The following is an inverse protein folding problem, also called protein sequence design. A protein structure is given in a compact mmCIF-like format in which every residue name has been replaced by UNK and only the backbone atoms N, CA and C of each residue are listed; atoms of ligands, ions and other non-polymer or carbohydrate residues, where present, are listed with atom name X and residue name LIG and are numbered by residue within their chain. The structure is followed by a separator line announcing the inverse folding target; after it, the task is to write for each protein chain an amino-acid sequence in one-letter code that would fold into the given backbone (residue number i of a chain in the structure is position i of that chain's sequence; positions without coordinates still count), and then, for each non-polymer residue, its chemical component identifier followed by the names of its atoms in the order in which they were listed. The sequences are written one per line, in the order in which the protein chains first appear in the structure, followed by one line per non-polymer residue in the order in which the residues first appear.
data_IF_296313901302
#
_entry.id   IF_296313901302
#
_cell.length_a   1.000
_cell.length_b   1.000
_cell.length_c   1.000
_cell.angle_alpha   90.00
_cell.angle_beta   90.00
_cell.angle_gamma   90.00
#
_symmetry.space_group_name_H-M   'P 1'
#
loop_
_entity.id
_entity.type
_entity.pdbx_description
1 polymer ?
#
# COMPACT_ATOMS: atom_id res chain seq x y z
N UNK A 1 25.28 -1.61 6.78
CA UNK A 1 23.74 -0.79 6.90
C UNK A 1 23.29 -1.71 6.43
N UNK A 2 22.40 -2.31 7.07
CA UNK A 2 21.29 -3.46 6.58
C UNK A 2 19.63 -2.74 6.32
N UNK A 3 19.43 -3.18 5.27
CA UNK A 3 18.06 -2.79 4.80
C UNK A 3 17.26 -3.84 5.04
N UNK A 4 16.23 -3.96 5.68
CA UNK A 4 15.75 -4.83 6.12
C UNK A 4 14.25 -3.97 5.14
N UNK A 5 13.91 -4.84 3.88
CA UNK A 5 13.05 -4.79 3.19
C UNK A 5 12.16 -5.55 3.74
N UNK A 6 10.94 -5.52 4.21
CA UNK A 6 9.66 -6.26 4.49
C UNK A 6 8.78 -6.89 3.01
N UNK A 7 9.64 -7.80 2.27
CA UNK A 7 8.68 -8.10 1.09
C UNK A 7 7.44 -9.00 1.53
N UNK A 8 6.33 -9.03 1.81
CA UNK A 8 5.32 -9.67 1.81
C UNK A 8 5.10 -10.28 0.42
N UNK A 9 5.30 -11.86 0.70
CA UNK A 9 5.20 -12.95 -0.45
C UNK A 9 3.82 -13.66 -0.33
N UNK A 10 2.56 -13.67 -0.92
CA UNK A 10 1.85 -14.26 -0.76
C UNK A 10 1.76 -15.63 -1.38
N UNK A 11 2.09 -16.77 -1.29
CA UNK A 11 2.12 -17.64 -2.01
C UNK A 11 0.87 -18.66 -1.83
N UNK A 12 0.35 -18.70 -2.61
CA UNK A 12 -0.77 -19.72 -3.18
C UNK A 12 -0.16 -20.78 -3.75
N UNK A 13 -0.30 -22.18 -3.41
CA UNK A 13 0.19 -23.40 -4.06
C UNK A 13 -0.69 -24.17 -4.87
N UNK A 14 -0.68 -24.22 -6.42
CA UNK A 14 -1.08 -25.09 -6.90
C UNK A 14 -0.35 -26.17 -7.29
N UNK A 15 -0.75 -27.25 -7.23
CA UNK A 15 0.10 -28.90 -7.85
C UNK A 15 -0.17 -28.61 -9.10
N UNK A 16 1.35 -28.68 -9.67
CA UNK A 16 1.34 -29.67 -11.00
C UNK A 16 2.18 -29.37 -12.00
N UNK A 17 3.11 -30.62 -11.85
CA UNK A 17 4.20 -30.35 -13.47
C UNK A 17 5.29 -29.92 -13.40
N UNK A 18 6.16 -30.94 -13.02
CA UNK A 18 7.59 -30.31 -13.41
C UNK A 18 7.99 -31.24 -14.82
N UNK A 19 8.56 -30.17 -15.57
CA UNK A 19 9.13 -30.46 -16.89
C UNK A 19 10.41 -30.25 -17.00
N UNK A 20 11.29 -30.65 -16.99
CA UNK A 20 13.15 -30.33 -17.06
C UNK A 20 12.94 -30.09 -18.69
N UNK A 21 13.76 -28.96 -19.08
CA UNK A 21 14.15 -29.14 -20.46
C UNK A 21 15.72 -28.64 -20.53
N UNK A 22 16.49 -29.52 -21.07
CA UNK A 22 17.85 -29.83 -20.99
C UNK A 22 17.94 -28.61 -22.91
N UNK A 23 18.84 -27.81 -22.60
CA UNK A 23 19.36 -27.20 -23.79
C UNK A 23 20.84 -27.48 -23.68
N UNK A 24 21.06 -28.27 -25.33
CA UNK A 24 22.37 -28.54 -25.34
C UNK A 24 22.61 -27.27 -26.34
N UNK A 25 24.67 -27.33 -26.15
CA UNK A 25 25.64 -26.39 -26.41
C UNK A 25 25.79 -26.74 -27.76
N UNK A 26 25.86 -26.03 -28.79
CA UNK A 26 26.78 -26.58 -30.28
C UNK A 26 27.62 -25.31 -30.42
N UNK A 27 28.71 -24.96 -30.42
CA UNK A 27 29.52 -24.33 -31.08
C UNK A 27 29.81 -24.83 -32.35
N UNK A 28 29.81 -23.85 -33.47
CA UNK A 28 30.68 -23.55 -35.13
C UNK A 28 30.79 -22.56 -35.32
N UNK A 29 32.08 -22.51 -35.57
CA UNK A 29 32.87 -21.05 -35.82
C UNK A 29 33.16 -21.37 -37.15
N UNK A 30 33.06 -20.21 -37.89
CA UNK A 30 33.67 -19.50 -39.44
C UNK A 30 33.17 -18.25 -39.66
N UNK A 31 34.25 -17.33 -40.33
CA UNK A 31 34.51 -16.61 -41.23
C UNK A 31 35.27 -16.87 -42.40
N UNK A 32 35.02 -16.29 -43.34
CA UNK A 32 35.57 -14.83 -44.27
C UNK A 32 34.93 -14.49 -44.87
N UNK A 33 34.54 -12.87 -44.93
CA UNK A 33 35.21 -11.37 -45.44
C UNK A 33 34.75 -11.65 -47.18
N UNK A 34 33.71 -10.63 -47.35
CA UNK A 34 34.33 -9.68 -49.10
C UNK A 34 33.61 -8.28 -48.45
N UNK A 35 34.32 -7.38 -48.89
CA UNK A 35 33.65 -5.93 -49.19
C UNK A 35 33.15 -5.65 -50.26
N UNK A 36 31.67 -5.11 -50.67
CA UNK A 36 31.66 -4.65 -51.64
C UNK A 36 30.60 -3.09 -51.25
N UNK A 37 31.10 -2.09 -51.16
CA UNK A 37 30.33 -0.70 -51.56
C UNK A 37 29.27 -0.63 -51.91
N UNK A 38 28.20 -0.19 -51.69
CA UNK A 38 26.91 0.19 -52.31
C UNK A 38 26.33 1.40 -51.62
N UNK A 39 26.65 3.01 -51.87
CA UNK A 39 26.11 4.17 -51.17
C UNK A 39 24.45 3.51 -51.22
N UNK A 40 23.70 3.49 -50.60
CA UNK A 40 22.37 3.67 -50.33
C UNK A 40 22.04 4.92 -49.24
N UNK A 41 21.39 5.60 -49.85
CA UNK A 41 20.67 6.99 -49.84
C UNK A 41 19.71 6.75 -48.13
N UNK A 42 20.48 7.33 -47.35
CA UNK A 42 19.95 6.96 -45.82
C UNK A 42 18.30 7.89 -45.80
N UNK A 43 17.27 7.56 -45.97
CA UNK A 43 16.10 8.34 -46.20
C UNK A 43 15.85 8.10 -44.52
N UNK A 44 15.98 9.17 -43.38
CA UNK A 44 15.58 8.87 -42.29
C UNK A 44 14.18 8.79 -42.39
N UNK A 45 13.78 7.34 -42.00
CA UNK A 45 12.31 7.15 -41.35
C UNK A 45 12.22 7.80 -39.79
N UNK A 46 11.89 8.67 -39.35
CA UNK A 46 11.48 8.92 -38.71
C UNK A 46 10.63 7.92 -37.80
N UNK A 47 10.80 7.07 -37.27
CA UNK A 47 10.03 6.17 -36.81
C UNK A 47 9.12 7.46 -35.66
N UNK A 48 8.00 6.75 -35.66
CA UNK A 48 6.90 7.53 -34.20
C UNK A 48 7.07 6.61 -33.64
N UNK A 49 8.01 6.71 -32.87
CA UNK A 49 8.39 6.26 -31.28
C UNK A 49 7.24 6.75 -30.04
N UNK A 50 6.09 7.10 -30.58
CA UNK A 50 5.07 7.13 -29.87
C UNK A 50 4.64 6.37 -29.26
N UNK A 51 5.58 5.27 -28.86
CA UNK A 51 5.78 4.49 -27.33
C UNK A 51 4.13 4.79 -26.42
N UNK A 52 3.31 3.50 -27.04
CA UNK A 52 2.43 3.07 -26.12
C UNK A 52 2.91 3.02 -24.98
N UNK A 53 2.32 4.37 -24.12
CA UNK A 53 2.86 4.29 -22.63
C UNK A 53 1.61 3.24 -22.07
N UNK A 54 2.13 2.10 -21.72
CA UNK A 54 1.33 1.25 -21.08
C UNK A 54 0.28 1.89 -20.25
N UNK A 55 -0.89 1.66 -20.29
CA UNK A 55 -1.82 2.27 -19.31
C UNK A 55 -1.24 2.54 -17.82
N UNK A 56 -1.25 3.17 -17.47
CA UNK A 56 -0.73 3.16 -15.69
C UNK A 56 -1.51 2.24 -14.98
N UNK A 57 -1.28 1.92 -13.62
CA UNK A 57 -2.21 0.78 -12.72
C UNK A 57 -3.37 1.94 -12.35
N UNK A 58 -3.63 3.27 -11.84
CA UNK A 58 -4.47 3.51 -11.31
C UNK A 58 -5.67 3.61 -12.67
N UNK A 59 -5.14 4.18 -13.51
CA UNK A 59 -5.58 4.66 -15.27
C UNK A 59 -6.42 3.35 -15.60
N UNK A 60 -5.83 2.34 -15.67
CA UNK A 60 -6.29 0.54 -16.11
C UNK A 60 -7.64 0.27 -14.80
N UNK A 61 -7.08 0.41 -13.51
CA UNK A 61 -8.28 -0.19 -12.26
C UNK A 61 -8.77 0.71 -11.99
N UNK A 62 -8.84 1.93 -12.16
CA UNK A 62 -9.64 3.44 -11.18
C UNK A 62 -9.83 3.08 -9.45
N UNK A 63 -10.96 3.41 -9.16
CA UNK A 63 -11.40 3.38 -7.69
C UNK A 63 -11.14 2.03 -7.23
N UNK A 64 -10.84 1.86 -6.44
CA UNK A 64 -10.70 0.47 -5.53
C UNK A 64 -11.72 0.29 -4.70
N UNK A 65 -12.70 -0.49 -4.65
CA UNK A 65 -13.51 -1.14 -3.67
C UNK A 65 -13.35 -2.38 -3.20
N UNK A 66 -14.39 -2.47 -1.96
CA UNK A 66 -14.63 -3.89 -1.07
C UNK A 66 -15.68 -4.74 -1.70
N UNK A 67 -15.57 -5.74 -2.31
CA UNK A 67 -16.70 -6.39 -2.21
C UNK A 67 -17.24 -7.20 -1.35
N UNK A 68 -18.41 -7.03 -1.71
CA UNK A 68 -19.32 -8.17 -0.86
C UNK A 68 -18.58 -9.78 -0.23
N UNK A 69 -17.89 -9.95 -0.87
CA UNK A 69 -17.01 -11.28 -0.81
C UNK A 69 -15.65 -11.14 0.40
N UNK A 70 -15.95 -9.84 0.57
CA UNK A 70 -14.50 -9.26 1.71
C UNK A 70 -12.92 -9.29 0.28
N UNK A 71 -12.85 -9.03 -0.87
CA UNK A 71 -11.98 -8.93 -1.69
C UNK A 71 -11.96 -7.64 -2.20
N UNK A 72 -10.50 -6.50 -2.30
CA UNK A 72 -10.56 -5.22 -3.02
C UNK A 72 -10.60 -5.61 -4.47
N UNK A 73 -11.53 -4.84 -4.92
CA UNK A 73 -12.11 -4.97 -6.63
C UNK A 73 -11.51 -3.81 -7.28
N UNK A 74 -11.40 -4.02 -8.31
CA UNK A 74 -11.51 -2.69 -9.34
C UNK A 74 -12.34 -1.95 -9.68
N UNK A 75 -12.30 -0.70 -10.54
CA UNK A 75 -13.68 -0.62 -11.17
C UNK A 75 -14.62 -1.41 -12.04
N UNK A 76 -14.17 -2.36 -12.50
CA UNK A 76 -14.54 -3.82 -13.01
C UNK A 76 -15.07 -4.77 -12.54
N UNK A 77 -15.13 -4.46 -11.45
CA UNK A 77 -15.29 -5.72 -10.16
C UNK A 77 -14.42 -7.11 -10.46
N UNK A 78 -13.23 -6.91 -10.85
CA UNK A 78 -11.98 -8.02 -11.11
C UNK A 78 -11.47 -7.61 -9.75
N UNK A 79 -11.28 -8.91 -8.73
CA UNK A 79 -10.20 -8.63 -7.81
C UNK A 79 -8.83 -8.00 -8.35
N UNK A 80 -8.51 -7.12 -7.42
CA UNK A 80 -6.92 -6.44 -7.69
C UNK A 80 -6.18 -6.79 -6.19
N UNK A 81 -5.08 -7.47 -6.68
CA UNK A 81 -4.09 -7.86 -5.51
C UNK A 81 -3.35 -5.91 -5.09
N UNK A 82 -3.33 -5.69 -4.00
CA UNK A 82 -2.25 -4.68 -3.75
C UNK A 82 -1.30 -5.20 -3.39
N UNK A 83 0.08 -5.05 -3.77
CA UNK A 83 1.53 -5.12 -4.03
C UNK A 83 2.08 -4.11 -3.42
N UNK A 84 2.51 -3.87 -2.45
CA UNK A 84 2.59 -2.92 -1.84
C UNK A 84 4.09 -3.13 -0.97
N UNK A 85 4.92 -1.22 -0.60
CA UNK A 85 5.67 -1.47 0.52
C UNK A 85 5.45 -0.21 1.23
N UNK A 86 5.81 -0.42 2.52
CA UNK A 86 5.92 0.95 3.50
C UNK A 86 7.26 1.37 3.60
N UNK A 87 7.15 2.68 3.65
CA UNK A 87 7.94 3.55 4.48
C UNK A 87 8.38 3.23 6.11
N UNK A 88 9.23 3.81 6.43
CA UNK A 88 9.54 3.74 7.85
C UNK A 88 9.16 5.46 7.79
N UNK A 89 9.17 5.88 9.22
CA UNK A 89 8.90 6.85 9.63
C UNK A 89 9.35 8.12 8.65
N UNK A 90 7.68 9.17 8.38
CA UNK A 90 8.64 10.14 7.33
C UNK A 90 9.60 11.16 7.71
N UNK A 91 9.85 11.07 9.02
CA UNK A 91 10.69 11.95 9.64
C UNK A 91 12.02 11.86 9.88
N UNK A 92 12.50 10.22 8.89
CA UNK A 92 14.09 9.55 9.38
C UNK A 92 14.24 9.27 8.03
N UNK A 93 13.36 8.72 7.00
CA UNK A 93 14.02 8.53 5.65
C UNK A 93 13.18 9.74 5.02
N UNK A 94 13.05 10.47 4.70
CA UNK A 94 12.31 11.71 3.94
C UNK A 94 13.08 11.39 2.90
N UNK A 95 14.38 11.41 2.09
CA UNK A 95 14.81 11.16 1.07
C UNK A 95 14.64 10.41 -0.33
N UNK A 96 14.17 8.90 0.50
CA UNK A 96 13.68 7.79 0.01
C UNK A 96 12.21 8.29 -0.78
N UNK A 97 11.17 8.82 -0.06
CA UNK A 97 9.87 9.63 -0.88
C UNK A 97 9.50 10.84 -1.74
N UNK A 98 9.91 9.88 -2.90
CA UNK A 98 10.14 11.17 -4.50
C UNK A 98 9.84 9.88 -5.45
N UNK A 99 9.69 10.14 -6.64
CA UNK A 99 9.17 9.57 -7.98
C UNK A 99 10.04 9.23 -8.21
N UNK A 100 11.62 9.39 -8.07
CA UNK A 100 12.69 7.99 -8.60
C UNK A 100 12.28 7.04 -8.09
N UNK A 101 12.30 7.16 -6.67
CA UNK A 101 12.47 6.09 -6.11
C UNK A 101 11.08 5.30 -6.18
N UNK A 102 10.11 5.88 -5.79
CA UNK A 102 8.99 5.27 -6.22
C UNK A 102 8.90 4.66 -8.01
N UNK A 103 9.26 5.19 -8.55
CA UNK A 103 9.40 4.44 -10.26
C UNK A 103 9.94 3.16 -10.01
N UNK A 104 11.73 2.87 -9.17
CA UNK A 104 11.89 2.09 -9.53
C UNK A 104 11.34 1.17 -8.58
N UNK A 105 10.58 0.88 -7.34
CA UNK A 105 9.89 0.17 -6.70
C UNK A 105 9.01 -0.34 -8.22
N UNK A 106 8.36 0.42 -8.52
CA UNK A 106 7.11 0.31 -9.78
C UNK A 106 7.73 -0.65 -10.57
N UNK A 107 8.61 -0.28 -11.69
CA UNK A 107 9.17 -0.90 -13.00
C UNK A 107 9.89 -1.88 -12.59
N UNK A 108 10.82 -1.69 -11.07
CA UNK A 108 11.61 -3.22 -11.21
C UNK A 108 11.33 -3.94 -10.23
N UNK A 109 10.48 -3.77 -9.50
CA UNK A 109 9.62 -4.76 -8.14
C UNK A 109 8.18 -5.38 -8.36
N UNK A 110 7.85 -4.50 -9.17
CA UNK A 110 6.20 -4.44 -9.28
C UNK A 110 5.36 -3.96 -8.72
N UNK A 111 6.08 -3.07 -8.18
CA UNK A 111 5.33 -2.33 -6.74
C UNK A 111 4.08 -1.66 -7.13
N UNK A 112 3.12 -2.11 -6.62
CA UNK A 112 1.51 -1.02 -7.29
C UNK A 112 1.34 0.04 -6.47
N UNK A 113 0.88 -0.06 -5.21
CA UNK A 113 0.83 0.64 -3.82
C UNK A 113 2.24 1.32 -3.11
N UNK A 114 2.06 2.15 -2.58
CA UNK A 114 2.97 2.79 -1.55
C UNK A 114 2.37 3.05 -0.59
N UNK A 115 2.69 2.29 0.46
CA UNK A 115 2.21 2.84 2.07
C UNK A 115 3.22 3.83 2.53
N UNK A 116 2.57 5.08 3.18
CA UNK A 116 3.30 6.50 3.71
C UNK A 116 2.87 6.24 4.99
N UNK A 117 3.80 5.95 5.70
CA UNK A 117 3.44 5.66 7.46
C UNK A 117 3.81 7.14 7.97
N UNK A 118 2.55 7.85 8.88
CA UNK A 118 3.14 9.10 9.32
C UNK A 118 2.60 9.07 10.88
N UNK A 119 4.22 8.20 11.22
CA UNK A 119 4.31 7.78 12.70
C UNK A 119 3.82 9.33 13.53
N UNK A 120 3.33 8.70 14.35
CA UNK A 120 2.50 9.79 15.54
C UNK A 120 3.46 9.79 17.12
N UNK A 121 3.54 9.47 17.52
CA UNK A 121 4.32 9.18 18.98
C UNK A 121 5.78 8.88 19.17
N UNK A 122 6.63 8.68 18.36
CA UNK A 122 7.96 8.22 18.13
C UNK A 122 8.30 9.34 18.16
N UNK A 123 10.01 9.20 18.16
CA UNK A 123 11.03 10.04 18.17
C UNK A 123 10.68 10.61 16.83
N UNK A 124 10.73 11.74 16.83
CA UNK A 124 10.39 12.55 15.43
C UNK A 124 8.85 12.58 15.07
N UNK A 125 8.17 12.08 15.62
CA UNK A 125 6.44 11.52 15.57
C UNK A 125 6.00 12.86 15.29
N UNK A 126 4.66 13.16 14.52
CA UNK A 126 3.66 14.04 13.85
C UNK A 126 3.10 14.98 15.55
N UNK A 127 2.55 14.13 16.28
CA UNK A 127 2.11 14.54 17.43
C UNK A 127 2.97 15.20 18.15
N UNK A 128 3.99 14.58 18.36
CA UNK A 128 4.79 15.03 19.61
C UNK A 128 6.59 15.75 19.14
N UNK A 129 6.29 16.37 17.70
CA UNK A 129 7.27 17.66 17.52
C UNK A 129 6.38 18.89 17.16
N UNK A 130 7.50 19.44 16.98
CA UNK A 130 7.05 21.51 16.58
C UNK A 130 6.23 21.58 15.73
N UNK A 131 5.83 22.26 15.90
CA UNK A 131 4.97 23.02 14.37
C UNK A 131 5.90 22.78 12.69
N UNK A 132 7.31 23.35 13.15
CA UNK A 132 8.20 23.27 11.91
C UNK A 132 8.35 21.71 11.16
N UNK A 133 8.93 20.88 12.11
CA UNK A 133 8.73 19.42 11.93
C UNK A 133 7.71 18.95 11.51
N UNK A 134 6.27 19.34 12.07
CA UNK A 134 5.46 19.07 11.19
C UNK A 134 4.70 19.10 10.29
N UNK A 135 5.25 20.57 9.55
CA UNK A 135 4.82 21.05 8.11
C UNK A 135 6.06 20.10 7.48
N UNK A 136 7.06 20.37 7.73
CA UNK A 136 8.36 19.02 7.03
C UNK A 136 7.73 17.55 6.98
N UNK A 137 7.20 16.95 7.56
CA UNK A 137 6.77 15.68 7.57
C UNK A 137 5.62 16.08 7.09
N UNK A 138 4.47 16.73 6.91
CA UNK A 138 3.38 17.19 6.15
C UNK A 138 3.78 17.24 4.37
N UNK A 139 4.93 17.86 4.19
CA UNK A 139 5.07 18.10 3.19
C UNK A 139 6.13 16.71 2.51
N UNK A 140 6.64 16.00 3.28
CA UNK A 140 7.67 14.85 3.19
C UNK A 140 5.63 14.14 2.14
N UNK A 141 4.77 13.55 2.92
CA UNK A 141 3.24 13.20 2.84
C UNK A 141 2.99 13.89 1.38
N UNK A 142 3.20 15.26 1.41
CA UNK A 142 2.19 15.26 -0.17
C UNK A 142 2.91 15.21 -0.92
N UNK A 143 4.46 15.02 -1.21
CA UNK A 143 5.12 14.93 -2.04
C UNK A 143 5.32 13.24 -2.46
N UNK A 144 4.97 12.41 -1.20
CA UNK A 144 4.84 10.86 -1.79
C UNK A 144 3.41 10.86 -2.03
N UNK A 145 2.42 11.71 -2.10
CA UNK A 145 0.98 10.81 -2.69
C UNK A 145 1.09 11.71 -3.99
N UNK A 146 1.90 12.90 -4.27
CA UNK A 146 1.77 13.93 -5.53
C UNK A 146 2.66 12.58 -6.27
N UNK A 147 3.63 12.20 -6.02
CA UNK A 147 4.99 11.00 -6.57
C UNK A 147 4.26 9.51 -7.03
N UNK A 148 3.34 9.15 -5.87
CA UNK A 148 2.04 8.11 -6.45
C UNK A 148 1.24 8.55 -7.74
N UNK A 149 0.72 9.90 -7.69
CA UNK A 149 -0.26 9.97 -8.10
C UNK A 149 0.23 10.05 -9.83
N UNK A 150 1.44 10.96 -9.47
CA UNK A 150 1.88 11.40 -11.02
C UNK A 150 3.08 10.06 -12.03
N UNK A 151 2.60 8.84 -10.96
CA UNK A 151 3.32 7.31 -11.48
C UNK A 151 2.14 6.68 -11.52
N UNK A 152 0.71 7.07 -11.64
CA UNK A 152 -0.53 6.27 -11.63
C UNK A 152 -0.21 4.73 -10.97
N UNK A 153 0.37 5.54 -9.70
CA UNK A 153 0.47 4.43 -8.11
C UNK A 153 -0.95 4.88 -7.52
N UNK A 154 -1.38 3.17 -6.57
CA UNK A 154 -2.18 3.83 -5.35
C UNK A 154 -1.09 3.87 -4.32
N UNK A 155 -1.92 5.19 -3.31
CA UNK A 155 -1.03 5.11 -2.21
C UNK A 155 -1.81 4.90 -0.55
N UNK A 156 -1.46 4.67 0.18
CA UNK A 156 -1.94 3.83 1.65
C UNK A 156 -1.62 5.35 2.53
N UNK A 157 -2.36 6.35 2.76
CA UNK A 157 -2.20 7.10 3.94
C UNK A 157 -2.21 6.55 5.06
N UNK A 158 -0.93 6.45 5.98
CA UNK A 158 -1.35 5.92 7.46
C UNK A 158 -0.78 6.55 8.56
N UNK A 159 -2.01 6.81 9.20
CA UNK A 159 -2.10 7.49 10.24
C UNK A 159 -1.00 6.19 11.44
N UNK A 160 0.25 6.02 11.83
CA UNK A 160 1.35 5.17 12.49
C UNK A 160 1.20 5.13 13.85
N UNK A 161 0.18 5.28 14.47
CA UNK A 161 0.47 4.73 16.08
C UNK A 161 0.77 3.26 16.61
N UNK A 162 1.97 3.72 17.22
CA UNK A 162 2.71 2.42 17.53
C UNK A 162 2.82 2.50 19.36
N UNK A 163 3.63 3.36 19.71
CA UNK A 163 4.05 3.71 21.45
C UNK A 163 2.47 4.12 21.84
N UNK A 164 1.57 5.38 21.32
CA UNK A 164 0.85 6.02 22.18
C UNK A 164 -0.36 4.77 21.81
N UNK A 165 -0.07 3.63 21.82
CA UNK A 165 -1.19 2.22 22.18
C UNK A 165 -2.52 2.82 21.42
N UNK A 166 -3.29 3.55 21.91
CA UNK A 166 -4.65 3.87 21.88
C UNK A 166 -5.07 5.03 21.25
N UNK A 167 -5.30 4.91 20.08
CA UNK A 167 -6.04 6.09 18.75
C UNK A 167 -6.22 6.93 19.11
N UNK A 168 -7.55 6.97 20.39
CA UNK A 168 -7.81 8.50 21.01
C UNK A 168 -6.40 9.46 21.81
N UNK A 169 -5.79 8.78 21.96
CA UNK A 169 -5.02 9.38 22.45
C UNK A 169 -4.56 11.28 21.84
N UNK A 170 -4.69 10.80 20.67
CA UNK A 170 -4.73 12.16 19.40
C UNK A 170 -5.44 12.45 18.29
N UNK A 171 -7.18 11.74 18.88
CA UNK A 171 -7.76 11.57 17.66
C UNK A 171 -8.30 12.75 17.46
N UNK A 172 -8.41 13.95 17.98
CA UNK A 172 -8.36 15.29 17.41
C UNK A 172 -7.41 15.69 16.60
N UNK A 173 -6.29 15.26 16.53
CA UNK A 173 -5.40 15.50 15.46
C UNK A 173 -5.04 14.78 14.28
N UNK A 174 -5.90 13.22 14.67
CA UNK A 174 -6.20 12.55 13.40
C UNK A 174 -7.39 12.87 12.60
N UNK A 175 -8.40 12.98 13.03
CA UNK A 175 -9.70 13.94 12.54
C UNK A 175 -8.88 14.79 11.59
N UNK A 176 -8.23 16.17 12.17
CA UNK A 176 -7.42 17.26 11.60
C UNK A 176 -6.78 16.80 10.70
N UNK A 177 -5.68 15.75 10.79
CA UNK A 177 -5.00 15.47 9.67
C UNK A 177 -5.97 14.93 8.53
N UNK A 178 -6.51 13.48 8.85
CA UNK A 178 -7.59 12.77 7.70
C UNK A 178 -8.52 13.94 7.05
N UNK A 179 -9.11 14.97 7.41
CA UNK A 179 -9.39 16.13 6.89
C UNK A 179 -9.04 16.98 6.00
N UNK A 180 -7.65 17.14 6.16
CA UNK A 180 -7.21 17.90 5.74
C UNK A 180 -6.46 17.16 3.69
N UNK A 181 -6.38 15.71 4.19
CA UNK A 181 -5.44 15.09 2.87
C UNK A 181 -6.74 14.44 2.46
N UNK A 182 -7.85 14.14 2.89
CA UNK A 182 -9.47 13.79 1.90
C UNK A 182 -9.75 15.36 1.56
N UNK A 183 -9.96 16.37 2.19
CA UNK A 183 -10.13 17.36 1.14
C UNK A 183 -9.17 17.95 -0.17
N UNK A 184 -7.97 17.72 0.03
CA UNK A 184 -7.51 17.71 -1.23
C UNK A 184 -7.22 16.75 -2.23
N UNK A 185 -7.59 15.64 -1.45
CA UNK A 185 -7.24 14.27 -2.57
C UNK A 185 -8.45 13.34 -2.69
N UNK A 186 -9.93 13.67 -1.95
CA UNK A 186 -10.46 12.88 -2.11
C UNK A 186 -11.56 12.49 -3.16
N UNK A 187 -11.01 13.35 -4.67
CA UNK A 187 -11.59 12.94 -5.65
C UNK A 187 -10.66 12.12 -6.68
N UNK A 188 -9.05 11.90 -6.13
CA UNK A 188 -8.47 10.74 -6.68
C UNK A 188 -8.54 9.32 -6.63
N UNK A 189 -9.00 8.77 -7.28
CA UNK A 189 -8.75 7.08 -7.01
C UNK A 189 -7.79 6.39 -6.55
N UNK A 190 -6.33 6.75 -6.70
CA UNK A 190 -5.11 6.62 -5.99
C UNK A 190 -5.46 6.18 -4.32
N UNK A 191 -5.93 7.04 -3.67
CA UNK A 191 -6.15 6.99 -2.58
C UNK A 191 -6.78 6.56 -1.28
N UNK A 192 -6.06 5.13 -0.77
CA UNK A 192 -6.53 4.62 0.21
C UNK A 192 -6.21 5.02 1.80
N UNK A 193 -6.94 4.69 2.97
CA UNK A 193 -6.34 5.86 4.07
C UNK A 193 -6.56 4.35 5.64
N UNK A 194 -5.50 4.17 5.61
CA UNK A 194 -5.42 3.43 7.08
C UNK A 194 -5.17 4.41 8.62
N UNK A 195 -6.30 4.27 9.29
CA UNK A 195 -6.23 5.23 10.17
C UNK A 195 -6.07 5.21 11.86
N UNK A 196 -5.34 3.64 11.61
CA UNK A 196 -4.49 3.87 13.30
C UNK A 196 -3.72 2.13 12.64
N UNK A 197 -2.29 2.50 12.37
CA UNK A 197 -1.61 1.46 12.33
C UNK A 197 -1.73 0.24 13.53
N UNK A 198 -1.32 0.36 14.59
CA UNK A 198 -1.01 -0.79 15.42
C UNK A 198 -1.70 -0.36 17.26
N UNK A 199 -2.85 -0.59 16.98
CA UNK A 199 -3.60 -0.57 18.40
C UNK A 199 -3.40 -1.42 19.74
N UNK A 200 -2.58 -0.96 20.42
CA UNK A 200 -1.97 -1.89 21.63
C UNK A 200 -2.24 -1.60 22.84
N UNK A 201 -1.62 -2.71 23.90
CA UNK A 201 -1.46 -2.55 25.11
C UNK A 201 -3.06 -2.77 25.26
N UNK A 202 -3.37 -2.03 26.40
CA UNK A 202 -4.78 -2.56 26.94
C UNK A 202 -6.00 -1.98 26.06
N UNK A 203 -5.64 -1.16 24.93
CA UNK A 203 -6.67 -0.88 24.05
C UNK A 203 -7.81 -1.95 23.53
N UNK A 204 -9.01 -1.57 23.93
CA UNK A 204 -10.39 -2.66 23.67
C UNK A 204 -10.62 -2.29 21.79
N UNK A 205 -11.52 -3.50 21.47
CA UNK A 205 -11.74 -2.86 20.20
C UNK A 205 -12.81 -1.82 20.54
N UNK A 206 -13.68 -1.79 21.37
CA UNK A 206 -14.60 -1.16 21.57
C UNK A 206 -14.02 0.77 21.51
N UNK A 207 -13.07 0.91 22.02
CA UNK A 207 -12.40 2.10 21.89
C UNK A 207 -12.00 2.61 20.20
N UNK A 208 -11.37 1.16 19.22
CA UNK A 208 -10.95 1.63 18.42
C UNK A 208 -12.24 1.64 17.55
N UNK A 209 -13.00 0.83 17.54
CA UNK A 209 -14.46 1.07 16.99
C UNK A 209 -15.15 2.42 17.32
N UNK A 210 -15.11 2.99 18.24
CA UNK A 210 -14.87 4.62 18.27
C UNK A 210 -14.47 5.66 17.92
N UNK A 211 -13.18 5.30 18.11
CA UNK A 211 -11.98 6.36 16.95
C UNK A 211 -12.87 6.30 15.64
N UNK A 212 -12.71 5.22 15.03
CA UNK A 212 -12.10 4.65 13.64
C UNK A 212 -14.13 5.62 13.51
N UNK A 213 -15.05 5.44 13.57
CA UNK A 213 -16.54 5.61 13.25
C UNK A 213 -16.16 7.53 12.69
N UNK A 214 -15.71 8.09 14.08
CA UNK A 214 -15.50 9.14 14.15
C UNK A 214 -14.82 10.03 12.74
N UNK A 215 -13.42 9.22 12.94
CA UNK A 215 -12.68 9.10 11.48
C UNK A 215 -12.84 8.64 10.13
N UNK A 216 -13.70 8.20 9.71
CA UNK A 216 -14.33 7.76 8.51
C UNK A 216 -15.29 8.02 8.22
N UNK A 217 -16.08 8.97 9.19
CA UNK A 217 -16.99 10.00 8.88
C UNK A 217 -16.40 11.16 8.38
N UNK A 218 -15.86 11.06 8.83
CA UNK A 218 -14.94 12.73 8.67
C UNK A 218 -14.27 12.78 7.20
N UNK A 219 -13.31 11.57 6.72
CA UNK A 219 -12.95 11.13 5.79
C UNK A 219 -13.89 10.95 5.01
N UNK A 220 -15.43 10.66 4.70
CA UNK A 220 -16.15 9.94 3.76
C UNK A 220 -16.83 11.65 3.49
N UNK A 221 -16.92 13.02 4.38
CA UNK A 221 -16.90 14.02 3.83
C UNK A 221 -16.58 14.22 2.64
N UNK A 222 -15.30 13.82 2.39
CA UNK A 222 -14.79 14.20 1.34
C UNK A 222 -14.28 13.43 -0.32
N UNK A 223 -14.14 12.47 0.74
CA UNK A 223 -13.58 10.97 -0.25
C UNK A 223 -14.80 9.62 0.21
N UNK A 224 -15.96 9.64 -0.68
CA UNK A 224 -17.49 9.10 0.51
C UNK A 224 -16.87 7.29 -0.26
N UNK A 225 -16.34 7.20 -1.40
CA UNK A 225 -15.76 5.63 -1.89
C UNK A 225 -14.47 5.50 -1.97
N UNK A 226 -13.51 6.18 -0.86
CA UNK A 226 -12.13 5.37 -0.90
C UNK A 226 -12.39 4.51 0.27
N UNK A 227 -11.65 2.98 0.47
CA UNK A 227 -11.18 2.20 0.74
C UNK A 227 -10.66 3.30 2.08
N UNK A 228 -11.01 2.37 3.60
CA UNK A 228 -10.35 2.84 4.97
C UNK A 228 -9.96 1.48 5.31
N UNK A 229 -8.82 1.44 6.20
CA UNK A 229 -8.38 0.37 6.69
C UNK A 229 -8.46 0.59 7.99
N UNK A 230 -8.59 -0.08 8.64
CA UNK A 230 -9.19 0.25 10.37
C UNK A 230 -8.32 -0.67 10.81
N UNK A 231 -7.19 -0.60 12.05
CA UNK A 231 -6.09 -1.58 12.72
C UNK A 231 -7.16 -2.35 13.92
N UNK A 232 -6.26 -3.26 13.83
CA UNK A 232 -7.15 -4.37 15.15
C UNK A 232 -6.26 -4.20 16.29
N UNK A 233 -6.93 -4.76 17.40
CA UNK A 233 -6.11 -4.83 18.47
C UNK A 233 -4.72 -5.98 18.70
N UNK A 234 -3.86 -5.56 19.75
CA UNK A 234 -2.99 -6.27 19.82
C UNK A 234 -1.92 -6.19 18.69
N UNK A 235 -1.35 -5.05 18.64
CA UNK A 235 -0.73 -4.85 16.76
C UNK A 235 -1.26 -5.32 15.93
N UNK A 236 -2.48 -4.88 15.75
CA UNK A 236 -3.32 -5.37 14.28
C UNK A 236 -3.33 -6.79 14.49
N UNK A 237 -3.67 -7.82 15.63
CA UNK A 237 -3.26 -9.12 15.36
C UNK A 237 -4.79 -9.29 15.27
N UNK A 238 -5.28 -9.13 16.01
CA UNK A 238 -7.34 -9.31 16.61
C UNK A 238 -8.05 -9.38 15.81
N UNK A 239 -8.01 -9.66 14.71
CA UNK A 239 -9.37 -9.69 13.45
C UNK A 239 -10.30 -10.31 14.06
N UNK A 240 -9.86 -11.76 14.80
CA UNK A 240 -11.32 -11.91 15.08
C UNK A 240 -12.48 -11.60 16.32
N UNK A 241 -11.63 -10.44 17.13
CA UNK A 241 -12.22 -9.95 18.01
C UNK A 241 -12.94 -8.74 16.96
N UNK A 242 -12.11 -8.18 15.95
CA UNK A 242 -12.72 -7.49 15.44
C UNK A 242 -14.34 -7.88 14.41
N UNK A 243 -14.18 -9.19 13.88
CA UNK A 243 -15.01 -9.81 13.67
C UNK A 243 -16.72 -10.13 14.16
N UNK A 244 -16.38 -9.84 15.30
CA UNK A 244 -17.79 -10.59 16.42
C UNK A 244 -18.47 -9.10 16.15
N UNK A 245 -18.09 -8.13 16.14
CA UNK A 245 -18.90 -6.86 15.98
C UNK A 245 -18.31 -5.64 14.94
N UNK A 246 -18.55 -5.79 13.87
CA UNK A 246 -17.65 -4.77 12.96
C UNK A 246 -18.37 -3.65 12.92
N UNK A 247 -17.20 -2.57 12.12
CA UNK A 247 -18.04 -1.15 11.63
C UNK A 247 -18.58 -1.08 10.88
N UNK A 248 -20.26 -0.98 11.22
CA UNK A 248 -21.26 -0.73 10.18
C UNK A 248 -20.71 0.78 9.24
N UNK A 249 -20.01 0.23 8.28
CA UNK A 249 -19.68 1.30 7.34
C UNK A 249 -19.34 0.13 6.26
N UNK A 250 -19.33 1.18 4.77
CA UNK A 250 -19.21 0.30 3.64
C UNK A 250 -16.93 0.49 3.21
N UNK A 251 -16.72 -0.36 2.34
CA UNK A 251 -15.50 -0.06 1.60
C UNK A 251 -14.63 -0.21 3.02
N UNK A 252 -14.71 -0.72 3.76
CA UNK A 252 -13.84 -1.00 4.96
C UNK A 252 -12.60 -2.48 4.53
N UNK A 253 -11.17 -2.20 5.27
CA UNK A 253 -10.66 -3.35 5.57
C UNK A 253 -10.48 -3.05 6.74
N UNK A 254 -9.71 -4.72 7.44
CA UNK A 254 -9.45 -4.80 9.05
C UNK A 254 -7.90 -5.12 8.66
N UNK A 255 -6.86 -4.17 9.32
CA UNK A 255 -5.84 -4.96 8.98
C UNK A 255 -5.12 -6.30 10.19
N UNK A 256 -4.66 -6.81 9.32
CA UNK A 256 -3.73 -7.96 10.16
C UNK A 256 -1.86 -8.21 10.09
N UNK A 257 -1.62 -7.79 11.10
CA UNK A 257 -0.29 -7.66 10.84
C UNK A 257 0.42 -8.94 11.35
N UNK A 258 2.00 -9.41 11.15
CA UNK A 258 2.34 -10.25 11.45
C UNK A 258 3.77 -10.73 10.90
N UNK A 259 4.65 -11.43 11.57
CA UNK A 259 6.12 -11.75 11.62
C UNK A 259 5.94 -13.09 10.98
N UNK A 260 6.32 -13.64 9.67
CA UNK A 260 5.91 -14.58 9.37
C UNK A 260 6.62 -16.03 9.88
N UNK A 261 8.03 -15.75 10.34
CA UNK A 261 8.87 -16.52 11.21
C UNK A 261 8.42 -16.73 12.89
N UNK A 262 7.37 -15.64 12.93
CA UNK A 262 7.16 -15.30 14.54
C UNK A 262 6.15 -16.21 14.84
N UNK A 263 4.86 -15.67 13.63
CA UNK A 263 3.44 -15.96 14.15
C UNK A 263 3.39 -17.19 13.42
N UNK A 264 2.13 -17.97 14.23
CA UNK A 264 2.13 -19.29 13.56
C UNK A 264 0.35 -20.03 13.79
N UNK A 265 0.03 -20.99 14.16
CA UNK A 265 -1.43 -21.19 14.48
C UNK A 265 -2.26 -20.83 14.97
N UNK A 266 -1.94 -19.60 16.11
CA UNK A 266 -2.81 -18.96 16.99
C UNK A 266 -3.48 -18.06 16.05
N UNK A 267 -2.29 -16.82 15.49
CA UNK A 267 -2.80 -15.88 14.39
C UNK A 267 -3.46 -16.55 13.09
N UNK A 268 -3.06 -17.65 12.66
CA UNK A 268 -3.90 -18.46 11.69
C UNK A 268 -5.16 -18.72 12.19
N UNK A 269 -5.73 -19.12 13.47
CA UNK A 269 -6.71 -19.63 14.06
C UNK A 269 -7.91 -18.47 13.85
N UNK A 270 -7.27 -17.00 14.45
CA UNK A 270 -7.68 -15.73 14.55
C UNK A 270 -8.48 -15.30 12.83
N UNK A 271 -7.41 -15.09 12.07
CA UNK A 271 -7.38 -15.37 10.66
C UNK A 271 -8.58 -16.16 9.91
N UNK A 272 -9.24 -17.51 10.61
CA UNK A 272 -10.00 -18.07 9.76
C UNK A 272 -11.06 -17.70 10.50
N UNK A 273 -10.96 -17.39 12.16
CA UNK A 273 -12.26 -17.12 12.23
C UNK A 273 -12.84 -15.97 12.10
N UNK A 274 -11.96 -14.76 11.75
CA UNK A 274 -12.43 -13.61 11.43
C UNK A 274 -13.21 -13.89 9.40
N UNK A 275 -12.18 -14.59 8.58
CA UNK A 275 -12.74 -14.86 7.36
C UNK A 275 -14.11 -15.61 7.49
N UNK A 276 -14.39 -16.48 8.60
CA UNK A 276 -15.61 -17.23 8.62
C UNK A 276 -16.92 -16.12 9.57
N UNK A 277 -16.23 -15.18 9.68
CA UNK A 277 -17.43 -14.33 10.42
C UNK A 277 -17.54 -13.18 8.87
N UNK A 278 -16.77 -13.29 7.66
CA UNK A 278 -17.17 -12.73 6.68
C UNK A 278 -16.18 -11.04 6.79
N UNK A 279 -15.72 -11.03 7.85
CA UNK A 279 -14.36 -10.20 8.12
C UNK A 279 -14.12 -9.43 6.67
N UNK A 280 -13.49 -8.31 6.04
CA UNK A 280 -12.86 -8.30 5.00
C UNK A 280 -11.35 -7.98 5.66
N UNK A 281 -10.46 -8.86 5.40
CA UNK A 281 -9.14 -8.69 6.32
C UNK A 281 -7.87 -8.47 5.35
N UNK A 282 -7.19 -7.75 5.27
CA UNK A 282 -5.93 -7.07 5.20
C UNK A 282 -4.48 -6.80 5.53
N UNK A 283 -3.55 -7.34 4.88
CA UNK A 283 -2.00 -7.32 5.46
C UNK A 283 -1.77 -6.22 4.72
N UNK A 284 -1.52 -5.36 5.50
CA UNK A 284 -0.95 -3.69 5.18
C UNK A 284 0.41 -3.55 5.80
N UNK A 285 1.04 -4.62 7.08
CA UNK A 285 2.59 -4.69 7.15
C UNK A 285 2.76 -6.06 7.42
#
# INVERSE_FOLDING_TARGET
MYFDAHIIFNTFRSRGVFMFVLCLMILCSVRPSFAAEAEATLQAETTDDSAIEAAGIVSEHGQLSVSSSGFVVDKNQSVFQIQGISTHNLAWYPEYVNVDTFRKLRDEFNINTIRLAMYTAEDGGYCVSDDTARQQMLACLTSGIEAAIQLDMYVIVDWHILSDSNPNLYKETALSFFERIASTYGDKPNILYEICNEPNGDTSWDEIKSYSVDVIDRIRMYAPQSIVIVGTPTWSQDVDIASSSPIERTNLLYSLHFYAATHKEDLQSKLQTALTNGLPVFVSE
#
